data_IF_448474732545
#
_entry.id   IF_448474732545
#
_cell.length_a   1.000
_cell.length_b   1.000
_cell.length_c   1.000
_cell.angle_alpha   90.00
_cell.angle_beta   90.00
_cell.angle_gamma   90.00
#
_symmetry.space_group_name_H-M   'P 1'
#
loop_
_entity.id
_entity.type
_entity.pdbx_description
1 polymer ?
#
# COMPACT_ATOMS: atom_id res chain seq x y z
N UNK A 1 17.29 4.65 -22.84
CA UNK A 1 17.16 5.40 -21.83
C UNK A 1 16.55 4.30 -20.87
N UNK A 2 16.97 4.02 -19.57
CA UNK A 2 16.45 3.14 -18.31
C UNK A 2 14.78 3.10 -18.31
N UNK A 3 14.78 4.31 -18.15
CA UNK A 3 13.19 4.53 -17.83
C UNK A 3 12.07 3.60 -18.79
N UNK A 4 12.48 4.36 -20.21
CA UNK A 4 11.52 3.50 -21.75
C UNK A 4 11.79 1.86 -21.40
N UNK A 5 12.99 1.38 -20.80
CA UNK A 5 12.86 -0.47 -20.77
C UNK A 5 11.86 -0.48 -19.66
N UNK A 6 12.13 0.16 -18.62
CA UNK A 6 10.90 0.02 -17.38
C UNK A 6 9.43 -0.32 -17.70
N UNK A 7 9.16 1.17 -18.14
CA UNK A 7 8.16 1.09 -19.01
C UNK A 7 7.22 0.61 -19.57
N UNK A 8 8.44 -0.13 -20.77
CA UNK A 8 7.57 -1.21 -21.83
C UNK A 8 7.93 -2.31 -20.93
N UNK A 9 8.63 -2.55 -20.11
CA UNK A 9 7.99 -4.43 -19.22
C UNK A 9 7.03 -4.08 -18.07
N UNK A 10 6.44 -3.25 -17.59
CA UNK A 10 6.11 -3.08 -16.69
C UNK A 10 4.71 -2.34 -16.68
N UNK A 11 4.48 -1.43 -17.60
CA UNK A 11 3.49 -0.65 -18.10
C UNK A 11 2.18 -1.42 -19.46
N UNK A 12 1.16 -1.26 -18.84
CA UNK A 12 0.11 -1.11 -17.67
C UNK A 12 0.38 -1.89 -16.68
N UNK A 13 0.90 -1.42 -15.11
CA UNK A 13 1.19 -2.18 -14.17
C UNK A 13 1.42 -1.52 -12.77
N UNK A 14 1.85 -1.96 -11.90
CA UNK A 14 2.25 -1.48 -10.71
C UNK A 14 3.60 -0.76 -10.72
N UNK A 15 4.13 0.03 -11.78
CA UNK A 15 5.41 0.80 -11.46
C UNK A 15 5.07 2.26 -11.68
N UNK A 16 5.82 2.83 -10.75
CA UNK A 16 5.85 4.22 -11.20
C UNK A 16 7.27 4.81 -11.40
N UNK A 17 7.52 5.21 -12.61
CA UNK A 17 9.19 6.12 -12.67
C UNK A 17 9.01 7.61 -12.77
N UNK A 18 10.06 7.62 -11.64
CA UNK A 18 10.27 8.97 -11.31
C UNK A 18 11.37 9.43 -12.54
N UNK A 19 10.78 10.67 -12.87
CA UNK A 19 11.78 11.03 -14.24
C UNK A 19 11.51 12.44 -14.81
N UNK A 20 13.13 13.36 -15.20
CA UNK A 20 13.34 15.02 -15.12
C UNK A 20 11.83 15.19 -15.92
N UNK A 21 10.73 16.32 -14.88
CA UNK A 21 9.78 17.07 -15.93
C UNK A 21 10.66 18.02 -16.54
N UNK A 22 9.58 17.92 -17.51
CA UNK A 22 9.54 19.57 -18.31
C UNK A 22 9.61 20.59 -17.73
N UNK A 23 10.00 21.94 -17.62
CA UNK A 23 9.30 22.96 -16.70
C UNK A 23 8.36 23.74 -17.01
N UNK A 24 7.37 23.19 -18.02
CA UNK A 24 6.09 23.74 -17.97
C UNK A 24 5.06 23.22 -17.53
N UNK A 25 5.86 21.88 -17.90
CA UNK A 25 4.21 20.47 -17.81
C UNK A 25 4.03 20.54 -15.97
N UNK A 26 2.73 20.12 -15.37
CA UNK A 26 2.92 19.53 -13.75
C UNK A 26 3.26 19.79 -13.14
N UNK A 27 3.72 20.85 -12.57
CA UNK A 27 4.73 21.74 -11.54
C UNK A 27 3.50 21.92 -10.17
N UNK A 28 2.80 22.06 -10.26
CA UNK A 28 2.37 21.84 -9.14
C UNK A 28 1.85 20.68 -8.12
N UNK A 29 1.36 19.17 -9.37
CA UNK A 29 1.16 17.93 -9.12
C UNK A 29 2.50 17.29 -9.09
N UNK A 30 3.59 17.61 -9.34
CA UNK A 30 5.05 17.23 -8.66
C UNK A 30 5.55 18.38 -7.29
N UNK A 31 4.76 19.04 -7.21
CA UNK A 31 4.91 19.48 -5.65
C UNK A 31 6.43 20.41 -5.98
N UNK A 32 5.90 20.91 -7.09
CA UNK A 32 7.67 22.07 -7.23
C UNK A 32 8.55 21.31 -7.82
N UNK A 33 9.34 19.88 -7.72
CA UNK A 33 10.31 19.52 -8.17
C UNK A 33 10.14 19.50 -9.56
N UNK A 34 11.88 19.26 -9.76
CA UNK A 34 12.12 19.22 -11.17
C UNK A 34 12.21 17.85 -11.54
N UNK A 35 11.15 17.17 -10.63
CA UNK A 35 10.90 15.57 -11.55
C UNK A 35 9.96 15.13 -11.16
N UNK A 36 8.90 14.27 -12.00
CA UNK A 36 7.71 13.68 -11.50
C UNK A 36 8.03 12.37 -12.05
N UNK A 37 6.51 11.85 -11.15
CA UNK A 37 6.63 9.98 -10.76
C UNK A 37 5.18 10.10 -12.15
N UNK A 38 5.48 8.75 -12.81
CA UNK A 38 4.02 8.34 -14.10
C UNK A 38 4.18 7.33 -13.86
N UNK A 39 3.04 6.84 -13.81
CA UNK A 39 2.46 5.62 -13.65
C UNK A 39 0.99 5.25 -14.97
N UNK A 40 1.06 4.02 -15.73
CA UNK A 40 -0.09 3.31 -16.32
C UNK A 40 -0.52 2.45 -15.57
N UNK A 41 -1.45 2.62 -15.10
CA UNK A 41 -2.31 1.49 -14.28
C UNK A 41 -2.59 0.36 -15.01
N UNK A 42 -3.23 -1.13 -14.75
CA UNK A 42 -3.04 -1.61 -15.54
C UNK A 42 -5.56 -2.11 -15.19
N UNK A 43 -5.81 -1.25 -14.52
CA UNK A 43 -7.35 -1.59 -13.88
C UNK A 43 -7.71 -0.91 -14.88
N UNK A 44 -8.95 -1.70 -15.60
CA UNK A 44 -9.80 -1.61 -16.47
C UNK A 44 -10.97 -0.17 -16.38
N UNK A 45 -11.54 0.61 -15.22
CA UNK A 45 -11.97 1.85 -14.96
C UNK A 45 -10.45 2.63 -14.71
N UNK A 46 -9.68 2.57 -14.05
CA UNK A 46 -8.58 3.64 -14.57
C UNK A 46 -8.08 3.97 -15.79
N UNK A 47 -7.91 3.06 -16.39
CA UNK A 47 -7.79 3.00 -18.29
C UNK A 47 -8.97 3.47 -18.67
N UNK A 48 -10.06 3.51 -18.50
CA UNK A 48 -11.55 3.94 -19.26
C UNK A 48 -11.23 5.67 -18.93
N UNK A 49 -11.04 6.01 -17.84
CA UNK A 49 -11.12 7.21 -16.76
C UNK A 49 -9.64 7.76 -18.15
N UNK A 50 -8.44 7.50 -18.11
CA UNK A 50 -7.71 7.86 -18.77
C UNK A 50 -7.98 8.22 -20.05
N UNK A 51 -8.24 7.26 -20.87
CA UNK A 51 -8.64 7.35 -21.74
C UNK A 51 -9.77 8.60 -22.08
N UNK A 52 -10.86 8.61 -21.57
CA UNK A 52 -12.37 10.00 -21.68
C UNK A 52 -11.26 11.07 -21.30
N UNK A 53 -10.17 11.13 -20.08
CA UNK A 53 -9.32 12.40 -19.82
C UNK A 53 -8.92 12.91 -21.05
N UNK A 54 -7.99 12.08 -21.62
CA UNK A 54 -6.98 12.46 -22.78
C UNK A 54 -7.94 12.77 -24.32
N UNK A 55 -8.98 12.24 -24.12
CA UNK A 55 -10.28 12.62 -25.45
C UNK A 55 -10.88 14.00 -25.18
N UNK A 56 -10.82 14.06 -23.82
CA UNK A 56 -10.84 15.75 -23.17
C UNK A 56 -10.17 16.65 -23.37
N UNK A 57 -8.82 16.56 -23.64
CA UNK A 57 -7.45 17.37 -23.91
C UNK A 57 -6.32 17.00 -22.21
N UNK A 58 -6.53 16.15 -21.61
CA UNK A 58 -6.25 16.11 -20.58
C UNK A 58 -5.11 15.14 -20.44
N UNK A 59 -3.60 15.09 -20.68
CA UNK A 59 -3.21 14.14 -21.24
C UNK A 59 -2.15 13.68 -19.47
N UNK A 60 -2.52 13.72 -18.73
CA UNK A 60 -2.64 13.05 -17.49
C UNK A 60 -3.10 13.38 -16.36
N UNK A 61 -3.50 12.90 -15.00
CA UNK A 61 -4.19 12.98 -13.93
C UNK A 61 -3.17 12.70 -12.76
N UNK A 62 -3.38 13.83 -12.09
CA UNK A 62 -2.65 13.76 -10.56
C UNK A 62 -3.82 12.58 -9.38
N UNK A 63 -2.83 12.16 -9.30
CA UNK A 63 -3.28 10.29 -8.46
C UNK A 63 -2.63 10.10 -7.24
N UNK A 64 -3.11 10.77 -6.07
CA UNK A 64 -2.25 10.77 -4.84
C UNK A 64 -3.41 9.69 -4.51
N UNK A 65 -2.64 8.84 -3.40
CA UNK A 65 -3.70 7.90 -2.37
C UNK A 65 -4.74 8.28 -1.84
N UNK A 66 -6.51 7.82 -1.99
CA UNK A 66 -6.95 7.95 -1.51
C UNK A 66 -7.73 7.66 0.26
N UNK A 67 -6.56 8.82 0.45
CA UNK A 67 -6.71 8.51 2.83
C UNK A 67 -5.75 9.46 2.88
N UNK A 68 -6.41 10.03 3.93
CA UNK A 68 -5.72 11.09 4.80
C UNK A 68 -4.39 11.06 5.23
N UNK A 69 -3.45 12.16 5.34
CA UNK A 69 -2.08 11.79 5.21
C UNK A 69 -1.72 10.99 6.43
N UNK A 70 -0.64 10.31 6.22
CA UNK A 70 -0.25 8.75 7.29
C UNK A 70 -1.21 7.96 7.73
N UNK A 71 -2.17 8.04 7.09
CA UNK A 71 -3.35 6.85 7.06
C UNK A 71 -2.90 5.34 5.92
N UNK A 72 -3.39 4.47 6.17
CA UNK A 72 -3.35 2.97 5.50
C UNK A 72 -4.34 3.60 4.23
N UNK A 73 -3.22 3.42 3.27
CA UNK A 73 -4.12 3.34 1.54
C UNK A 73 -5.59 2.95 1.62
N UNK A 74 -6.38 3.36 0.87
CA UNK A 74 -7.31 2.51 0.76
C UNK A 74 -7.77 1.34 -0.50
N UNK A 75 -8.48 -0.18 -0.07
CA UNK A 75 -8.85 -1.06 -0.94
C UNK A 75 -9.82 -1.34 -1.24
N UNK A 76 -10.79 -0.65 -0.97
CA UNK A 76 -12.05 -0.31 -1.48
C UNK A 76 -12.72 0.58 -2.03
N UNK A 77 -13.66 0.97 -2.52
CA UNK A 77 -14.61 2.31 -2.56
C UNK A 77 -14.96 2.83 -1.34
N UNK A 78 -15.88 1.88 -0.53
CA UNK A 78 -16.10 2.01 1.10
C UNK A 78 -15.27 2.50 1.83
N UNK A 79 -14.26 1.98 1.42
CA UNK A 79 -12.80 2.82 2.78
C UNK A 79 -12.61 4.24 2.34
N UNK A 80 -12.77 4.46 0.82
CA UNK A 80 -12.40 6.00 0.81
C UNK A 80 -13.83 6.83 1.31
N UNK A 81 -14.80 6.42 1.12
CA UNK A 81 -16.57 7.10 1.62
C UNK A 81 -16.44 7.23 2.49
N UNK A 82 -16.00 6.31 4.02
CA UNK A 82 -15.48 6.09 5.14
C UNK A 82 -14.42 7.32 5.44
N UNK A 83 -13.76 7.46 5.04
CA UNK A 83 -12.57 8.61 5.31
C UNK A 83 -12.63 9.61 4.87
N UNK A 84 -13.69 9.97 4.24
CA UNK A 84 -13.74 11.63 3.38
C UNK A 84 -15.24 11.45 3.29
N UNK A 85 -16.21 11.59 4.64
CA UNK A 85 -17.83 11.31 4.30
C UNK A 85 -18.12 12.45 4.07
N UNK A 86 -17.59 13.79 4.64
CA UNK A 86 -18.02 15.19 3.84
C UNK A 86 -17.59 16.17 2.88
N UNK A 87 -16.75 15.30 2.30
CA UNK A 87 -16.67 15.76 0.43
C UNK A 87 -17.75 16.39 0.08
N UNK A 88 -18.70 17.20 -0.51
CA UNK A 88 -19.62 17.09 -1.13
C UNK A 88 -19.42 16.68 -3.08
N UNK A 89 -17.96 16.97 -3.03
CA UNK A 89 -17.92 16.96 -4.34
C UNK A 89 -17.00 15.90 -4.79
N UNK A 90 -17.07 14.59 -4.01
CA UNK A 90 -16.16 13.57 -4.11
C UNK A 90 -16.83 12.50 -5.00
N UNK A 91 -16.30 12.24 -6.54
CA UNK A 91 -17.03 11.12 -7.32
C UNK A 91 -15.77 9.95 -7.04
N UNK A 92 -16.42 8.89 -5.92
CA UNK A 92 -15.92 7.65 -6.10
C UNK A 92 -16.24 6.85 -7.47
N UNK A 93 -15.50 6.54 -8.22
CA UNK A 93 -15.66 5.42 -9.31
C UNK A 93 -14.94 3.99 -8.81
N UNK A 94 -16.64 3.39 -8.30
CA UNK A 94 -16.08 1.95 -7.49
C UNK A 94 -15.60 0.82 -9.07
N UNK A 95 -14.24 0.00 -8.90
CA UNK A 95 -13.47 -0.70 -9.57
C UNK A 95 -13.79 -1.88 -9.02
N UNK A 96 -14.30 -2.03 -7.74
CA UNK A 96 -14.27 -3.27 -7.30
C UNK A 96 -12.61 -2.85 -5.76
N UNK A 97 -12.50 -4.32 -5.17
CA UNK A 97 -11.33 -4.74 -4.60
C UNK A 97 -9.97 -4.16 -5.30
N UNK A 98 -8.84 -3.79 -4.45
CA UNK A 98 -7.64 -3.68 -4.79
C UNK A 98 -6.88 -5.57 -5.04
N UNK A 99 -6.44 -5.67 -6.25
CA UNK A 99 -5.93 -7.32 -6.37
C UNK A 99 -4.88 -7.53 -5.56
N UNK A 100 -3.92 -5.99 -5.49
CA UNK A 100 -2.51 -6.70 -4.64
C UNK A 100 -2.77 -6.18 -3.37
N UNK A 101 -3.72 -4.50 -3.62
CA UNK A 101 -3.36 -4.18 -1.94
C UNK A 101 -2.53 -3.76 -1.16
N UNK A 102 -1.35 -3.81 -1.66
CA UNK A 102 0.01 -2.76 -1.54
C UNK A 102 -0.30 -1.91 -2.66
N UNK A 103 0.55 -0.68 -2.16
CA UNK A 103 1.29 0.55 -3.45
C UNK A 103 2.13 -0.10 -4.61
N UNK A 104 2.41 0.65 -5.69
CA UNK A 104 3.43 0.64 -6.98
C UNK A 104 4.69 0.72 -6.51
N UNK A 105 5.74 -0.13 -6.64
CA UNK A 105 7.42 0.06 -6.72
C UNK A 105 7.38 1.31 -7.30
N UNK A 106 7.92 2.26 -6.99
CA UNK A 106 8.96 3.63 -7.00
C UNK A 106 10.12 3.50 -7.59
N UNK A 107 10.99 3.67 -8.51
CA UNK A 107 11.95 3.65 -9.40
C UNK A 107 12.28 5.13 -9.59
N UNK A 108 13.49 5.59 -8.95
CA UNK A 108 13.94 7.02 -9.84
C UNK A 108 15.03 6.41 -11.08
N UNK A 109 14.87 7.27 -12.38
CA UNK A 109 15.33 7.00 -13.48
C UNK A 109 16.05 8.56 -13.70
N UNK A 110 15.50 9.75 -12.67
CA UNK A 110 16.27 10.76 -12.89
C UNK A 110 17.95 11.34 -12.86
N UNK A 111 18.25 10.31 -12.67
CA UNK A 111 19.83 10.31 -11.73
C UNK A 111 20.68 9.71 -12.60
N UNK A 112 20.98 9.13 -13.77
CA UNK A 112 21.99 8.12 -14.29
C UNK A 112 21.36 7.02 -13.94
N UNK A 113 21.44 6.45 -12.41
CA UNK A 113 21.27 4.73 -12.32
C UNK A 113 19.70 4.69 -12.30
N UNK A 114 18.95 3.59 -12.10
CA UNK A 114 17.62 3.45 -11.64
C UNK A 114 17.89 3.26 -9.81
N UNK A 115 17.11 3.74 -9.10
CA UNK A 115 17.36 3.71 -7.63
C UNK A 115 16.19 3.39 -7.28
N UNK A 116 15.68 2.56 -6.22
CA UNK A 116 14.55 1.93 -6.25
C UNK A 116 14.32 2.60 -5.02
N UNK A 117 13.01 3.23 -4.86
CA UNK A 117 12.94 4.84 -4.05
C UNK A 117 12.34 3.94 -2.89
N UNK A 118 11.02 3.05 -3.46
CA UNK A 118 9.85 2.52 -2.76
C UNK A 118 9.61 0.67 -3.32
N UNK A 119 9.40 -0.21 -2.21
CA UNK A 119 9.33 -1.68 -2.88
C UNK A 119 7.68 -1.84 -3.03
N UNK A 120 7.18 -2.53 -4.30
CA UNK A 120 5.54 -2.70 -4.11
C UNK A 120 5.53 -4.23 -4.52
N UNK A 121 4.84 -4.41 -5.49
CA UNK A 121 4.03 -6.02 -5.81
C UNK A 121 5.41 -6.46 -6.68
N UNK A 122 6.23 -5.42 -7.07
CA UNK A 122 7.38 -6.19 -8.15
C UNK A 122 8.49 -6.27 -7.43
N UNK A 123 9.26 -7.56 -7.86
CA UNK A 123 10.51 -7.79 -7.14
C UNK A 123 11.75 -7.12 -7.67
N UNK A 124 12.40 -6.48 -6.65
CA UNK A 124 13.64 -5.51 -7.16
C UNK A 124 14.48 -6.42 -8.32
N UNK A 125 14.81 -7.68 -8.30
CA UNK A 125 15.42 -8.22 -9.34
C UNK A 125 14.84 -8.61 -10.42
N UNK A 126 13.44 -8.24 -10.67
CA UNK A 126 12.85 -8.11 -11.61
C UNK A 126 12.95 -6.67 -12.49
N UNK A 127 12.81 -5.73 -11.90
CA UNK A 127 13.15 -4.52 -11.48
C UNK A 127 14.61 -3.94 -12.38
N UNK A 128 15.29 -4.81 -11.71
CA UNK A 128 16.83 -4.60 -12.27
C UNK A 128 17.16 -5.30 -13.61
N UNK A 129 16.27 -6.87 -13.45
CA UNK A 129 17.02 -7.33 -14.95
C UNK A 129 16.44 -6.70 -16.20
N UNK A 130 14.85 -5.85 -16.04
CA UNK A 130 14.37 -4.87 -17.53
C UNK A 130 14.89 -3.67 -17.37
N UNK A 131 15.88 -2.94 -16.24
CA UNK A 131 16.68 -1.82 -16.37
C UNK A 131 18.06 -2.21 -17.01
N UNK A 132 17.99 -3.69 -17.15
CA UNK A 132 19.33 -4.04 -17.79
C UNK A 132 20.99 -3.78 -16.77
N UNK A 133 20.69 -2.75 -15.84
CA UNK A 133 21.75 -2.72 -14.83
C UNK A 133 20.95 -2.62 -13.53
N UNK A 134 22.27 -3.43 -12.28
CA UNK A 134 21.82 -2.85 -11.07
C UNK A 134 21.31 -1.68 -10.34
N UNK A 135 20.24 -2.33 -9.30
CA UNK A 135 19.38 -0.60 -8.94
C UNK A 135 20.85 -0.17 -7.83
N UNK A 136 20.73 1.19 -8.05
CA UNK A 136 21.85 1.86 -6.71
C UNK A 136 21.00 2.12 -5.13
N UNK A 137 21.41 2.59 -4.80
CA UNK A 137 21.33 3.04 -3.27
C UNK A 137 20.70 4.32 -3.32
N UNK A 138 19.56 4.29 -2.25
CA UNK A 138 18.66 5.82 -1.81
C UNK A 138 20.02 6.49 -1.42
N UNK A 139 19.83 7.86 -2.53
CA UNK A 139 21.19 8.89 -1.19
C UNK A 139 19.96 9.73 -0.71
N UNK A 140 20.84 10.77 -0.37
CA UNK A 140 20.03 11.93 0.61
C UNK A 140 19.22 12.88 -0.19
N UNK A 141 19.87 13.14 -1.43
CA UNK A 141 19.33 13.83 -2.26
C UNK A 141 18.61 13.33 -3.46
N UNK A 142 17.79 12.35 -2.76
CA UNK A 142 16.25 11.42 -3.81
C UNK A 142 15.38 12.23 -3.75
N UNK A 143 14.68 12.19 -5.05
CA UNK A 143 13.31 13.02 -5.19
C UNK A 143 12.28 12.68 -3.91
N UNK A 144 11.24 13.33 -3.18
CA UNK A 144 10.74 13.18 -2.35
C UNK A 144 9.66 12.36 -3.20
N UNK A 145 9.50 10.86 -2.78
CA UNK A 145 8.65 10.13 -3.26
C UNK A 145 7.26 9.45 -1.44
N UNK A 146 5.91 9.59 -2.29
CA UNK A 146 5.44 8.94 -1.58
C UNK A 146 5.70 7.42 -0.88
N UNK A 147 5.17 7.16 0.23
CA UNK A 147 5.13 6.18 1.17
C UNK A 147 7.01 5.92 1.30
N UNK A 148 7.68 7.19 1.37
CA UNK A 148 9.37 6.96 1.76
C UNK A 148 9.11 7.91 3.34
N UNK A 149 8.30 7.94 3.92
CA UNK A 149 8.52 8.80 5.02
C UNK A 149 8.38 7.94 6.44
N UNK A 150 9.54 7.93 7.26
CA UNK A 150 9.52 7.07 8.76
C UNK A 150 8.19 6.67 8.82
N UNK A 151 7.18 7.93 9.30
CA UNK A 151 6.14 7.68 10.35
C UNK A 151 4.64 7.58 8.59
N UNK A 152 4.82 6.04 8.00
CA UNK A 152 3.55 6.11 6.76
C UNK A 152 2.88 5.16 6.79
N UNK A 153 1.78 5.02 6.08
CA UNK A 153 0.83 3.93 6.33
C UNK A 153 0.65 3.65 8.04
N UNK A 154 0.67 4.34 8.83
CA UNK A 154 0.14 3.88 9.91
C UNK A 154 -1.44 3.63 10.57
N UNK A 155 -1.83 2.21 10.69
CA UNK A 155 -3.06 1.75 11.25
C UNK A 155 -3.54 2.60 12.39
N UNK A 156 -5.18 2.65 12.62
CA UNK A 156 -5.58 3.37 14.28
C UNK A 156 -4.63 2.08 15.30
N UNK A 157 -4.88 0.98 14.55
CA UNK A 157 -4.82 -0.60 15.48
C UNK A 157 -3.43 -0.19 16.03
N UNK A 158 -2.57 -0.59 17.23
CA UNK A 158 -1.32 -0.68 17.48
C UNK A 158 -0.95 -1.98 16.73
N UNK A 159 -0.07 -2.47 15.77
CA UNK A 159 0.70 -3.42 15.17
C UNK A 159 1.56 -3.68 15.73
N UNK A 160 1.66 -5.04 15.51
CA UNK A 160 3.46 -6.00 16.44
C UNK A 160 3.64 -7.03 15.78
N UNK A 161 4.92 -6.60 14.89
CA UNK A 161 5.69 -7.92 14.41
C UNK A 161 6.17 -8.69 15.16
N UNK A 162 5.73 -10.05 15.36
CA UNK A 162 6.43 -10.88 16.37
C UNK A 162 6.71 -11.76 15.57
N UNK A 163 7.60 -12.53 16.26
CA UNK A 163 7.80 -14.27 15.47
C UNK A 163 6.53 -15.30 16.63
N UNK A 164 6.90 -16.34 16.30
CA UNK A 164 6.34 -17.64 16.46
C UNK A 164 6.20 -17.60 17.89
N UNK A 165 7.14 -17.80 18.86
CA UNK A 165 7.80 -18.03 20.20
C UNK A 165 6.86 -16.48 20.65
N UNK A 166 7.27 -14.87 20.44
CA UNK A 166 7.00 -13.98 20.97
C UNK A 166 5.35 -13.67 21.03
N UNK A 167 4.96 -14.21 19.60
CA UNK A 167 3.14 -14.33 19.54
C UNK A 167 2.56 -15.04 20.59
N UNK A 168 3.03 -16.57 20.41
CA UNK A 168 2.60 -16.87 21.84
C UNK A 168 2.27 -16.40 23.15
N UNK A 169 3.66 -16.38 23.88
CA UNK A 169 3.60 -15.86 24.72
C UNK A 169 2.92 -14.20 24.90
N UNK A 170 3.04 -13.20 24.05
CA UNK A 170 1.96 -12.43 24.05
C UNK A 170 0.32 -12.96 23.86
N UNK A 171 0.22 -13.70 23.59
CA UNK A 171 -1.84 -14.20 23.31
C UNK A 171 -1.95 -14.56 24.41
N UNK A 172 -0.61 -15.27 25.34
CA UNK A 172 -0.71 -16.14 26.68
C UNK A 172 -1.52 -14.79 28.18
N UNK A 173 -0.88 -13.82 27.49
CA UNK A 173 -1.00 -12.57 28.24
C UNK A 173 -2.10 -11.74 28.36
N UNK A 174 -2.28 -11.95 26.49
CA UNK A 174 -3.38 -10.97 26.40
C UNK A 174 -5.18 -11.64 26.55
N UNK A 175 -4.97 -12.82 26.45
CA UNK A 175 -6.40 -13.82 26.05
C UNK A 175 -6.81 -13.17 27.49
N UNK A 176 -6.44 -13.16 28.34
CA UNK A 176 -7.30 -13.55 29.74
C UNK A 176 -7.72 -12.10 30.41
N UNK A 177 -7.25 -10.83 29.66
CA UNK A 177 -7.46 -9.57 29.86
C UNK A 177 -8.60 -9.20 29.19
N UNK A 178 -8.75 -9.55 27.90
CA UNK A 178 -9.77 -9.47 26.96
C UNK A 178 -10.81 -10.01 27.37
N UNK A 179 -10.80 -11.46 28.21
CA UNK A 179 -12.04 -11.89 28.05
C UNK A 179 -12.85 -11.48 29.72
N UNK A 180 -11.92 -10.84 30.76
CA UNK A 180 -12.44 -10.13 31.52
C UNK A 180 -12.88 -8.40 31.53
N UNK A 181 -13.16 -7.80 30.38
CA UNK A 181 -13.11 -6.37 29.93
C UNK A 181 -14.64 -6.54 29.21
N UNK A 182 -15.27 -6.51 29.93
CA UNK A 182 -17.24 -6.47 29.47
C UNK A 182 -17.44 -5.63 28.83
N UNK A 183 -17.23 -4.46 28.66
CA UNK A 183 -16.84 -3.14 27.59
C UNK A 183 -17.28 -3.75 26.47
N UNK A 184 -18.93 -3.79 25.64
CA UNK A 184 -19.19 -4.15 24.66
C UNK A 184 -19.83 -3.15 23.73
N UNK A 185 -18.38 -1.96 23.28
CA UNK A 185 -19.19 -0.80 22.82
C UNK A 185 -17.92 -0.09 21.26
N UNK A 186 -17.28 -1.53 21.48
CA UNK A 186 -16.82 -0.94 20.14
C UNK A 186 -16.75 -1.61 18.90
N UNK A 187 -17.10 -1.02 17.92
CA UNK A 187 -17.46 -1.66 16.57
C UNK A 187 -16.27 -2.84 15.67
N UNK A 188 -16.06 -3.39 16.24
CA UNK A 188 -14.73 -4.25 15.84
C UNK A 188 -14.11 -5.29 16.65
N UNK A 189 -13.37 -6.06 16.38
CA UNK A 189 -12.61 -7.32 16.95
C UNK A 189 -11.43 -6.08 17.68
N UNK A 190 -10.86 -6.50 19.02
CA UNK A 190 -10.03 -6.03 19.76
C UNK A 190 -8.57 -6.65 19.38
N UNK A 191 -8.43 -7.15 19.29
CA UNK A 191 -7.48 -8.56 18.55
C UNK A 191 -7.68 -8.72 17.42
N UNK A 192 -6.69 -8.25 16.34
CA UNK A 192 -6.52 -9.69 15.29
C UNK A 192 -5.07 -10.00 15.41
N UNK A 193 -5.08 -11.10 15.00
CA UNK A 193 -4.33 -12.18 14.81
C UNK A 193 -3.56 -12.79 13.22
N UNK A 194 -2.38 -11.79 12.79
CA UNK A 194 -2.04 -12.89 11.23
C UNK A 194 -1.07 -14.11 11.55
N UNK A 195 -1.27 -14.97 11.08
CA UNK A 195 -0.08 -15.49 11.41
C UNK A 195 0.42 -17.03 10.44
N UNK A 196 1.61 -17.06 9.56
CA UNK A 196 1.70 -18.27 8.87
C UNK A 196 1.91 -19.56 9.08
N UNK A 197 2.02 -20.15 10.76
CA UNK A 197 1.96 -21.59 10.94
C UNK A 197 0.76 -21.67 11.59
N UNK A 198 0.52 -22.91 11.93
CA UNK A 198 -0.50 -23.02 12.85
C UNK A 198 -0.03 -22.88 14.52
N UNK A 199 -1.18 -22.46 15.21
CA UNK A 199 -0.80 -22.27 16.10
C UNK A 199 -1.13 -23.28 17.02
N UNK A 200 -0.83 -23.08 18.45
CA UNK A 200 -1.18 -24.73 19.33
C UNK A 200 -2.31 -24.62 19.54
N UNK A 201 -2.99 -26.26 19.76
CA UNK A 201 -4.45 -26.12 19.96
C UNK A 201 -4.83 -25.80 21.05
N UNK A 202 -4.15 -25.65 22.07
CA UNK A 202 -4.80 -24.89 22.95
C UNK A 202 -5.09 -23.54 22.99
N UNK A 203 -3.79 -22.62 22.23
CA UNK A 203 -4.00 -21.31 21.85
C UNK A 203 -5.57 -21.43 20.63
N UNK A 204 -5.69 -22.17 19.77
CA UNK A 204 -6.63 -21.87 18.76
C UNK A 204 -7.94 -22.39 19.65
N UNK A 205 -8.18 -23.03 20.69
CA UNK A 205 -8.96 -23.24 21.78
C UNK A 205 -9.33 -22.25 22.03
N UNK A 206 -8.29 -21.70 22.76
CA UNK A 206 -8.43 -20.08 23.74
C UNK A 206 -8.96 -19.32 22.86
N UNK A 207 -8.52 -19.16 21.75
CA UNK A 207 -9.38 -17.73 20.62
C UNK A 207 -10.80 -18.54 20.10
N UNK A 208 -11.13 -19.54 20.25
CA UNK A 208 -11.98 -19.94 19.97
C UNK A 208 -13.58 -19.96 21.19
N UNK A 209 -12.36 -19.38 22.23
CA UNK A 209 -13.73 -19.30 23.33
C UNK A 209 -14.85 -18.34 23.38
N UNK A 210 -16.47 -18.83 23.55
CA UNK A 210 -17.26 -17.90 23.52
C UNK A 210 -17.00 -16.20 23.71
N UNK A 211 -16.72 -16.14 25.23
CA UNK A 211 -16.05 -15.35 25.46
C UNK A 211 -15.21 -13.88 24.81
N UNK A 212 -14.84 -14.56 23.89
CA UNK A 212 -13.88 -14.06 22.73
C UNK A 212 -14.74 -13.76 21.27
N UNK A 213 -15.55 -14.42 21.08
CA UNK A 213 -16.57 -14.50 19.91
C UNK A 213 -17.07 -12.57 19.14
N UNK A 214 -16.55 -12.57 18.35
CA UNK A 214 -16.53 -11.04 18.03
C UNK A 214 -15.18 -10.19 18.09
N UNK A 215 -14.81 -10.50 19.30
CA UNK A 215 -13.79 -9.85 19.86
C UNK A 215 -12.39 -10.38 19.36
N UNK A 216 -11.92 -11.39 19.07
CA UNK A 216 -10.54 -11.83 18.25
C UNK A 216 -10.96 -12.02 16.75
N UNK A 217 -10.23 -11.71 15.83
CA UNK A 217 -9.85 -12.50 14.75
C UNK A 217 -8.96 -13.07 14.18
N UNK A 218 -8.93 -14.31 14.26
CA UNK A 218 -7.45 -15.10 13.51
C UNK A 218 -7.37 -15.58 11.97
N UNK A 219 -6.65 -14.89 11.86
CA UNK A 219 -6.33 -15.53 10.18
C UNK A 219 -4.98 -15.85 9.72
N UNK A 220 -5.04 -16.97 8.91
CA UNK A 220 -4.26 -17.39 8.33
C UNK A 220 -3.91 -16.83 6.93
N UNK A 221 -2.28 -16.83 7.03
CA UNK A 221 -1.50 -15.77 6.09
C UNK A 221 -1.40 -16.68 4.93
N UNK A 222 -1.78 -16.74 3.38
CA UNK A 222 -1.04 -17.62 2.47
C UNK A 222 0.48 -18.00 2.67
N UNK A 223 0.88 -18.73 2.22
CA UNK A 223 2.26 -19.38 2.43
C UNK A 223 2.88 -18.48 0.83
N UNK A 224 2.55 -17.96 0.39
CA UNK A 224 2.69 -17.47 -0.99
C UNK A 224 2.69 -16.03 -0.61
N UNK A 225 2.24 -15.16 0.64
CA UNK A 225 2.19 -13.97 0.96
C UNK A 225 3.83 -13.60 1.63
N UNK A 226 4.93 -14.08 1.19
CA UNK A 226 6.13 -14.12 1.88
C UNK A 226 6.88 -13.72 0.71
N UNK A 227 6.29 -13.90 -0.23
CA UNK A 227 7.38 -13.53 -1.40
C UNK A 227 7.51 -11.79 -1.75
#
# INVERSE_FOLDING_TARGET
>A
PVARRLMAAFWPGPLTVIVPRRPDIAAAAAGGQATVGLRCPDHPVAQALLRAAAAAGVPGVAAPSANRFGQVSPTRAEHVMSEFPALPDLLVLDGGPCAVGIESAIVDCSRGRPVLLRPGGLAAAAIAAAAGEPLGERGDDAPRASGTLEAHYAPRAKLRLMDTKALRAGLQVLLPSLQGSASAASAGPALAVYCHDELPDNLQRSLAAPALRGRVRLRRMPADAAA
#
